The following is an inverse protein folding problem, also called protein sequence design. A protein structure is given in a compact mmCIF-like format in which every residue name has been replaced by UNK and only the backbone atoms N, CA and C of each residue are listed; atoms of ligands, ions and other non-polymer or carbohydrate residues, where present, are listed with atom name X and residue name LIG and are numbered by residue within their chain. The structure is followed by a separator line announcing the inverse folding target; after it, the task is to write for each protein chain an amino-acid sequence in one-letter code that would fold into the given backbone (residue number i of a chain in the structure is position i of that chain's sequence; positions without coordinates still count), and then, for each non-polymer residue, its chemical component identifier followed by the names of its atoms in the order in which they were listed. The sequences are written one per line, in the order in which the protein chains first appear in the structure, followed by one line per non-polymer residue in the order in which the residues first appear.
data_IF_937297268286
#
_entry.id   IF_937297268286
#
_cell.length_a   1.000
_cell.length_b   1.000
_cell.length_c   1.000
_cell.angle_alpha   90.00
_cell.angle_beta   90.00
_cell.angle_gamma   90.00
#
_symmetry.space_group_name_H-M   'P 1'
#
loop_
_entity.id
_entity.type
_entity.pdbx_description
1 polymer ?
#
# COMPACT_ATOMS: atom_id res chain seq x y z
N UNK A 1 22.78 61.10 35.93
CA UNK A 1 23.09 59.23 34.89
C UNK A 1 23.87 59.39 34.10
N UNK A 2 25.21 58.46 33.96
CA UNK A 2 25.82 58.58 33.78
C UNK A 2 25.34 57.65 32.00
N UNK A 3 25.89 57.91 30.78
CA UNK A 3 25.14 57.12 29.46
C UNK A 3 25.76 56.34 28.75
N UNK A 4 25.33 55.39 29.09
CA UNK A 4 26.04 53.78 28.58
C UNK A 4 25.03 52.57 28.55
N UNK A 5 23.78 52.75 29.33
CA UNK A 5 23.01 50.91 29.34
C UNK A 5 22.66 50.81 28.44
N UNK A 6 22.44 51.70 26.96
CA UNK A 6 21.27 51.19 26.17
C UNK A 6 21.53 50.03 25.10
N UNK A 7 22.80 49.34 25.38
CA UNK A 7 23.47 47.75 25.00
C UNK A 7 22.88 46.56 25.79
N UNK A 8 21.70 46.66 26.50
CA UNK A 8 21.89 45.07 27.49
C UNK A 8 20.36 44.94 27.42
N UNK A 9 19.73 45.01 26.46
CA UNK A 9 18.15 44.52 26.25
C UNK A 9 17.98 43.54 24.94
N UNK A 10 18.74 43.71 24.30
CA UNK A 10 18.34 42.88 23.12
C UNK A 10 19.18 41.69 22.72
N UNK A 11 19.29 40.57 23.12
CA UNK A 11 19.88 39.11 22.30
C UNK A 11 18.36 38.88 21.59
N UNK A 12 19.06 39.46 20.27
CA UNK A 12 18.39 38.81 18.79
C UNK A 12 18.68 37.41 19.15
N UNK A 13 17.59 36.55 18.51
CA UNK A 13 17.73 35.38 18.66
C UNK A 13 18.45 35.37 16.96
N UNK A 14 20.02 34.60 17.18
CA UNK A 14 20.40 34.35 15.86
C UNK A 14 19.57 33.29 15.10
N UNK A 15 18.97 33.72 13.65
CA UNK A 15 17.84 32.88 12.98
C UNK A 15 19.10 31.77 12.36
N UNK A 16 18.79 30.67 12.86
CA UNK A 16 19.20 29.64 12.67
C UNK A 16 19.14 29.88 10.52
N UNK A 17 20.39 29.30 9.74
CA UNK A 17 19.85 29.32 8.19
C UNK A 17 18.52 28.38 8.05
N UNK A 18 17.55 28.87 7.03
CA UNK A 18 16.44 28.51 6.85
C UNK A 18 17.31 26.93 6.09
N UNK A 19 16.89 25.52 6.42
CA UNK A 19 17.26 24.45 5.89
C UNK A 19 17.42 24.81 4.23
N UNK A 20 18.19 24.42 3.68
CA UNK A 20 18.52 25.01 2.23
C UNK A 20 17.15 24.21 2.09
N UNK A 21 16.11 25.04 1.08
CA UNK A 21 15.27 24.08 -0.15
C UNK A 21 15.42 22.99 -0.42
N UNK A 22 14.61 22.43 -0.37
CA UNK A 22 15.12 20.63 -0.32
C UNK A 22 14.79 20.88 -2.18
N UNK A 23 15.87 20.38 -2.73
CA UNK A 23 15.86 20.32 -4.26
C UNK A 23 14.32 19.55 -4.48
N UNK A 24 13.65 20.32 -5.79
CA UNK A 24 12.20 19.19 -6.00
C UNK A 24 13.13 17.78 -6.32
N UNK A 25 12.67 16.65 -5.46
CA UNK A 25 13.09 15.58 -5.58
C UNK A 25 12.35 15.05 -6.77
N UNK A 26 12.98 14.86 -7.95
CA UNK A 26 12.03 14.68 -9.10
C UNK A 26 11.73 12.60 -8.95
N UNK A 27 11.88 12.40 -7.73
CA UNK A 27 11.53 11.01 -7.71
C UNK A 27 10.10 11.39 -6.50
N UNK A 28 8.86 10.36 -6.76
CA UNK A 28 8.06 10.09 -5.81
C UNK A 28 8.24 10.47 -4.48
N UNK A 29 7.64 10.96 -3.86
CA UNK A 29 7.71 11.21 -2.35
C UNK A 29 7.08 9.89 -1.73
N UNK A 30 5.70 9.28 -2.09
CA UNK A 30 4.65 7.93 -2.09
C UNK A 30 5.28 6.97 -2.72
N UNK A 31 5.33 5.83 -1.85
CA UNK A 31 5.45 4.11 -2.51
C UNK A 31 4.00 3.38 -2.21
N UNK A 32 3.93 2.61 -2.51
CA UNK A 32 2.72 1.57 -1.99
C UNK A 32 3.74 -0.07 -2.28
N UNK A 33 2.91 -0.14 -0.79
CA UNK A 33 3.74 -2.12 -1.03
C UNK A 33 2.83 -3.04 -0.69
N UNK A 34 2.64 -4.06 -1.42
CA UNK A 34 1.96 -5.20 -1.28
C UNK A 34 2.14 -6.28 0.20
N UNK A 35 1.63 -5.59 1.70
CA UNK A 35 2.54 -6.38 2.42
C UNK A 35 2.08 -7.71 2.47
N UNK A 36 0.40 -7.85 2.56
CA UNK A 36 0.31 -9.21 2.18
C UNK A 36 -0.74 -9.53 0.51
N UNK A 37 -0.17 -10.37 -0.04
CA UNK A 37 -0.66 -10.64 -1.26
C UNK A 37 -1.73 -11.19 -1.38
N UNK A 38 -2.86 -11.04 -2.21
CA UNK A 38 -3.72 -12.16 -2.74
C UNK A 38 -3.20 -13.44 -2.91
N UNK A 39 -3.97 -14.72 -2.54
CA UNK A 39 -3.19 -16.26 -3.73
C UNK A 39 -4.06 -16.93 -4.01
N UNK A 40 -5.49 -16.61 -3.74
CA UNK A 40 -6.68 -17.29 -4.34
C UNK A 40 -7.68 -16.75 -3.87
N UNK A 41 -8.76 -17.30 -4.81
CA UNK A 41 -10.31 -16.57 -4.27
C UNK A 41 -11.47 -17.56 -4.70
N UNK A 42 -12.49 -17.72 -4.71
CA UNK A 42 -13.43 -18.34 -5.15
C UNK A 42 -14.21 -17.85 -6.01
N UNK A 43 -14.82 -17.45 -7.13
CA UNK A 43 -15.65 -16.83 -8.09
C UNK A 43 -17.00 -17.44 -7.50
N UNK A 44 -17.87 -15.96 -7.53
CA UNK A 44 -19.24 -15.74 -6.82
C UNK A 44 -19.98 -16.09 -7.58
N UNK A 45 -19.74 -16.34 -8.72
CA UNK A 45 -21.29 -16.00 -9.30
C UNK A 45 -21.93 -14.79 -9.74
N UNK A 46 -23.42 -15.10 -10.35
CA UNK A 46 -24.17 -13.72 -10.49
C UNK A 46 -25.02 -13.15 -9.09
N UNK A 47 -24.89 -14.38 -7.86
CA UNK A 47 -25.40 -13.80 -6.79
C UNK A 47 -24.34 -13.74 -5.61
N UNK A 48 -25.28 -12.72 -4.58
CA UNK A 48 -23.96 -12.42 -3.83
C UNK A 48 -24.24 -13.19 -2.17
N UNK A 49 -24.90 -14.09 -2.64
CA UNK A 49 -25.40 -15.02 -1.08
C UNK A 49 -24.16 -15.92 -1.16
N UNK A 50 -23.35 -16.46 -2.07
CA UNK A 50 -21.84 -17.23 -2.01
C UNK A 50 -20.82 -16.58 -1.99
N UNK A 51 -20.85 -15.25 -2.13
CA UNK A 51 -19.42 -13.96 -2.18
C UNK A 51 -18.64 -14.23 -1.33
N UNK A 52 -17.31 -14.93 -1.55
CA UNK A 52 -16.53 -14.95 -0.56
C UNK A 52 -14.98 -14.04 -0.85
N UNK A 53 -14.43 -13.20 0.23
CA UNK A 53 -13.46 -12.14 -0.22
C UNK A 53 -12.41 -13.16 -1.10
N UNK A 54 -11.33 -12.03 -1.48
CA UNK A 54 -10.12 -12.41 -2.11
C UNK A 54 -9.10 -13.24 -0.85
N UNK A 55 -8.20 -14.08 -1.11
CA UNK A 55 -7.92 -14.84 0.34
C UNK A 55 -6.34 -15.15 -0.02
N UNK A 56 -5.24 -14.75 0.76
CA UNK A 56 -5.28 -13.72 2.24
C UNK A 56 -5.95 -12.16 1.53
N UNK A 57 -6.65 -11.58 2.83
CA UNK A 57 -7.03 -9.86 2.01
C UNK A 57 -6.14 -9.19 1.71
N UNK A 58 -5.73 -8.73 0.53
CA UNK A 58 -4.58 -7.73 -0.11
C UNK A 58 -4.36 -6.71 1.37
N UNK A 59 -3.39 -6.64 1.71
CA UNK A 59 -3.21 -5.19 2.60
C UNK A 59 -2.08 -4.59 1.68
N UNK A 60 -2.44 -3.37 1.99
CA UNK A 60 -1.07 -2.83 1.44
C UNK A 60 -0.92 -1.52 2.45
N UNK A 61 0.65 -1.55 2.44
CA UNK A 61 1.15 -0.13 2.93
C UNK A 61 1.63 1.19 2.49
N UNK A 62 1.75 2.26 2.54
CA UNK A 62 2.03 3.39 2.28
C UNK A 62 3.74 3.70 2.81
N UNK A 63 4.57 3.67 1.85
CA UNK A 63 5.89 3.89 2.42
C UNK A 63 5.53 5.37 2.01
N UNK A 64 7.19 6.28 2.77
CA UNK A 64 7.93 7.39 2.29
C UNK A 64 9.37 7.38 1.87
N UNK A 65 9.69 8.12 0.82
CA UNK A 65 10.97 8.02 0.90
C UNK A 65 11.60 9.03 1.78
N UNK A 66 12.65 8.37 2.44
CA UNK A 66 13.87 8.97 3.04
C UNK A 66 12.82 9.63 4.75
N UNK A 67 11.95 8.01 5.22
CA UNK A 67 11.33 8.26 6.11
C UNK A 67 11.94 8.44 7.51
N UNK A 68 11.06 9.81 8.11
CA UNK A 68 11.73 9.57 9.64
C UNK A 68 10.67 9.47 10.58
N UNK A 69 10.92 8.56 11.49
CA UNK A 69 9.43 8.46 12.67
C UNK A 69 9.33 9.63 13.45
N UNK A 70 10.91 9.72 13.81
CA UNK A 70 10.82 10.96 14.83
C UNK A 70 10.26 12.38 14.46
N UNK A 71 10.23 12.41 12.35
CA UNK A 71 9.77 13.62 12.13
C UNK A 71 8.25 13.65 12.28
N UNK A 72 7.57 14.69 12.97
CA UNK A 72 6.34 15.19 12.98
C UNK A 72 5.55 15.34 12.03
N UNK A 73 6.58 15.89 10.67
CA UNK A 73 5.61 16.00 9.69
C UNK A 73 5.15 14.69 8.92
N UNK A 74 6.77 13.66 8.88
CA UNK A 74 6.11 12.56 8.31
C UNK A 74 4.60 11.66 9.32
N UNK A 75 5.02 11.66 10.13
CA UNK A 75 4.02 10.98 11.30
C UNK A 75 2.46 11.73 10.82
N UNK A 76 2.67 13.31 10.50
CA UNK A 76 1.00 13.74 9.86
C UNK A 76 0.55 13.35 8.65
N UNK A 77 1.34 13.23 7.75
CA UNK A 77 1.67 12.41 5.95
C UNK A 77 0.99 11.31 6.76
N UNK A 78 1.88 10.40 7.37
CA UNK A 78 1.14 8.72 7.80
C UNK A 78 -0.38 9.35 7.95
N UNK A 79 -0.74 9.67 9.05
CA UNK A 79 -1.92 9.69 9.47
C UNK A 79 -3.06 10.84 8.89
N UNK A 80 -2.85 11.39 7.74
CA UNK A 80 -3.59 12.03 6.90
C UNK A 80 -5.28 11.34 6.72
N UNK A 81 -6.15 11.59 6.85
CA UNK A 81 -7.18 11.05 6.41
C UNK A 81 -7.75 11.04 4.59
N UNK A 82 -6.82 11.69 4.32
CA UNK A 82 -7.64 12.11 3.20
C UNK A 82 -6.77 11.68 2.03
N UNK A 83 -5.80 10.16 2.35
CA UNK A 83 -5.34 9.47 1.65
C UNK A 83 -6.80 8.06 1.03
N UNK A 84 -6.31 7.42 0.14
CA UNK A 84 -7.64 6.65 0.30
C UNK A 84 -6.23 5.35 -1.37
N UNK A 85 -6.95 4.22 -1.27
CA UNK A 85 -6.29 3.59 -2.32
C UNK A 85 -7.56 3.34 -2.88
N UNK A 86 -7.34 3.06 -4.23
CA UNK A 86 -8.18 2.30 -4.82
C UNK A 86 -7.93 0.94 -5.63
N UNK A 87 -8.25 0.02 -5.70
CA UNK A 87 -8.16 -1.56 -6.35
C UNK A 87 -8.53 -1.46 -7.77
N UNK A 88 -8.10 -2.19 -8.58
CA UNK A 88 -8.53 -2.51 -10.28
C UNK A 88 -8.36 -4.25 -10.52
N UNK A 89 -9.13 -4.14 -11.15
CA UNK A 89 -8.91 -6.12 -11.60
C UNK A 89 -8.48 -6.11 -12.75
N UNK A 90 -7.34 -6.89 -13.39
CA UNK A 90 -6.90 -6.94 -14.51
C UNK A 90 -6.42 -8.84 -14.61
N UNK A 91 -7.32 -9.24 -15.82
CA UNK A 91 -6.79 -10.27 -16.15
C UNK A 91 -5.63 -10.62 -16.89
N UNK A 92 -4.90 -11.84 -16.67
CA UNK A 92 -3.76 -11.89 -16.78
C UNK A 92 -3.77 -13.53 -18.00
N UNK A 93 -3.16 -13.29 -18.98
CA UNK A 93 -3.40 -14.16 -20.41
C UNK A 93 -2.67 -15.75 -19.88
N UNK A 94 -3.13 -16.72 -19.58
CA UNK A 94 -2.90 -18.07 -19.51
C UNK A 94 -1.39 -18.25 -20.42
N UNK A 95 -0.91 -17.66 -21.56
CA UNK A 95 -0.11 -18.05 -21.76
C UNK A 95 1.12 -17.08 -22.21
N UNK A 96 1.45 -16.38 -21.42
CA UNK A 96 2.16 -15.64 -21.12
C UNK A 96 3.17 -16.46 -20.45
N UNK A 97 4.54 -16.21 -20.96
CA UNK A 97 6.23 -16.73 -20.68
C UNK A 97 6.26 -14.86 -20.09
N UNK A 98 5.90 -14.06 -18.59
CA UNK A 98 5.98 -13.19 -18.49
C UNK A 98 7.08 -12.55 -18.16
N UNK A 99 8.06 -11.30 -19.19
CA UNK A 99 9.19 -10.95 -19.02
C UNK A 99 8.89 -9.54 -18.55
N UNK A 100 9.87 -8.81 -17.76
CA UNK A 100 9.87 -7.34 -17.44
C UNK A 100 9.47 -6.43 -18.20
N UNK A 101 9.88 -6.73 -19.61
CA UNK A 101 10.11 -6.33 -20.32
C UNK A 101 8.52 -6.26 -21.56
N UNK A 102 7.37 -7.02 -21.06
CA UNK A 102 6.60 -7.06 -21.72
C UNK A 102 5.04 -5.72 -21.13
N UNK A 103 5.84 -5.45 -19.92
CA UNK A 103 4.81 -4.54 -18.98
C UNK A 103 4.01 -3.38 -19.73
N UNK A 104 5.27 -2.81 -20.31
CA UNK A 104 5.23 -1.84 -20.98
C UNK A 104 4.42 -1.26 -22.14
N UNK A 105 4.71 -2.39 -22.90
CA UNK A 105 3.75 -2.81 -24.45
C UNK A 105 2.13 -3.14 -23.99
N UNK A 106 1.95 -3.67 -22.95
CA UNK A 106 0.48 -3.91 -22.49
C UNK A 106 -0.28 -2.86 -22.41
N UNK A 107 0.72 -2.29 -21.78
CA UNK A 107 -0.44 -0.59 -21.14
C UNK A 107 -0.83 0.42 -22.27
N UNK A 108 -0.04 -0.23 -23.47
CA UNK A 108 -0.26 1.68 -24.79
C UNK A 108 -1.56 0.45 -25.38
N UNK A 109 -1.47 -0.68 -25.35
CA UNK A 109 -2.71 -1.52 -26.31
C UNK A 109 -3.97 -1.63 -25.23
N UNK A 110 -4.10 -1.33 -24.61
CA UNK A 110 -5.55 -1.25 -23.41
C UNK A 110 -6.14 0.43 -23.67
N UNK A 111 -5.35 1.50 -23.89
CA UNK A 111 -5.98 2.80 -24.13
C UNK A 111 -6.52 3.33 -25.57
N UNK A 112 -6.50 2.53 -26.41
CA UNK A 112 -6.60 2.79 -27.44
C UNK A 112 -7.94 2.30 -28.16
N UNK A 113 -8.96 1.19 -27.86
CA UNK A 113 -9.63 0.31 -27.45
C UNK A 113 -10.96 1.18 -26.75
N UNK A 114 -10.82 2.47 -25.81
CA UNK A 114 -11.87 3.48 -25.42
C UNK A 114 -12.90 3.77 -26.28
N UNK A 115 -12.80 3.89 -28.00
CA UNK A 115 -14.04 4.73 -28.71
C UNK A 115 -14.98 3.70 -29.06
N UNK A 116 -15.43 2.61 -28.37
CA UNK A 116 -16.55 2.19 -28.99
C UNK A 116 -17.98 2.15 -28.38
N UNK A 117 -18.66 3.00 -29.02
CA UNK A 117 -19.85 2.99 -28.46
C UNK A 117 -20.99 1.68 -28.45
N UNK A 118 -20.92 1.32 -27.66
CA UNK A 118 -21.58 0.02 -26.42
C UNK A 118 -22.93 -0.18 -27.55
N UNK A 119 -23.10 -1.09 -28.16
CA UNK A 119 -24.18 -1.56 -29.05
C UNK A 119 -25.08 -2.06 -27.70
N UNK A 120 -26.12 -2.37 -27.28
CA UNK A 120 -27.45 -3.01 -26.55
C UNK A 120 -27.56 -4.10 -27.04
N UNK A 121 -27.27 -5.07 -26.91
CA UNK A 121 -28.36 -6.41 -26.66
C UNK A 121 -27.55 -7.52 -25.96
N UNK A 122 -28.22 -8.23 -25.12
CA UNK A 122 -28.20 -9.29 -24.48
C UNK A 122 -27.14 -9.39 -23.21
N UNK A 123 -27.55 -8.71 -22.19
CA UNK A 123 -27.38 -9.64 -20.52
C UNK A 123 -26.01 -10.02 -19.59
N UNK A 124 -25.97 -8.75 -18.84
CA UNK A 124 -24.99 -8.76 -17.77
C UNK A 124 -23.78 -8.83 -17.66
N UNK A 125 -23.00 -7.67 -18.15
CA UNK A 125 -21.83 -7.05 -17.94
C UNK A 125 -21.97 -6.65 -15.81
N UNK A 126 -22.09 -7.62 -14.97
CA UNK A 126 -21.28 -7.02 -13.85
C UNK A 126 -20.21 -7.25 -13.58
N UNK A 127 -20.44 -5.79 -13.01
CA UNK A 127 -18.27 -5.44 -13.06
C UNK A 127 -17.79 -7.04 -12.17
N UNK A 128 -16.77 -7.49 -12.85
CA UNK A 128 -15.83 -8.73 -12.48
C UNK A 128 -15.41 -8.56 -11.02
N UNK A 129 -15.29 -7.65 -10.36
CA UNK A 129 -14.75 -7.01 -9.01
C UNK A 129 -15.91 -6.28 -8.38
N UNK A 130 -15.82 -6.83 -7.10
CA UNK A 130 -17.37 -6.88 -6.46
C UNK A 130 -16.86 -6.40 -4.91
N UNK A 131 -17.70 -5.51 -4.16
CA UNK A 131 -17.42 -5.40 -2.48
C UNK A 131 -16.88 -3.94 -2.34
N UNK A 132 -16.10 -3.48 -1.38
CA UNK A 132 -15.17 -2.49 -1.07
C UNK A 132 -13.71 -2.29 -1.96
N UNK A 133 -13.62 -1.67 -3.37
CA UNK A 133 -13.28 -1.39 -4.19
C UNK A 133 -12.04 0.12 -3.78
N UNK A 134 -12.54 0.53 -2.66
CA UNK A 134 -11.46 1.87 -2.32
C UNK A 134 -11.54 1.80 -0.41
N UNK A 135 -10.22 1.71 0.12
CA UNK A 135 -9.90 2.26 1.56
C UNK A 135 -9.91 3.12 2.11
N UNK A 136 -10.16 3.75 2.59
CA UNK A 136 -9.20 4.96 3.85
C UNK A 136 -8.09 4.21 4.22
N UNK A 137 -6.55 5.17 5.02
CA UNK A 137 -6.00 4.70 5.89
C UNK A 137 -6.40 4.17 7.39
N UNK A 138 -5.92 2.97 7.20
CA UNK A 138 -5.85 2.76 8.69
C UNK A 138 -4.64 2.49 9.56
N UNK A 139 -4.01 4.23 10.27
CA UNK A 139 -2.50 4.19 10.90
C UNK A 139 -3.28 3.33 12.30
N UNK A 140 -1.61 3.11 12.31
CA UNK A 140 -0.91 2.22 13.39
C UNK A 140 0.09 3.07 14.30
N UNK A 141 0.20 3.01 15.22
CA UNK A 141 1.57 3.74 15.93
C UNK A 141 2.98 2.77 16.25
N UNK A 142 2.56 1.59 15.69
CA UNK A 142 3.34 -0.02 16.08
C UNK A 142 3.03 -0.58 14.72
N UNK A 143 3.64 -1.05 13.73
CA UNK A 143 3.35 -2.18 12.80
C UNK A 143 3.00 -3.43 14.03
N UNK A 144 2.05 -4.33 13.41
CA UNK A 144 1.69 -5.42 13.76
C UNK A 144 2.78 -6.67 13.65
N UNK A 145 3.34 -6.67 12.44
CA UNK A 145 4.43 -7.84 12.17
C UNK A 145 5.80 -7.07 11.84
N UNK A 146 6.69 -6.59 12.39
CA UNK A 146 7.87 -5.77 12.27
C UNK A 146 8.65 -6.97 11.26
N UNK A 147 8.63 -7.57 11.69
CA UNK A 147 9.77 -9.16 11.17
C UNK A 147 9.79 -9.10 9.55
N UNK A 148 7.91 -8.58 8.36
CA UNK A 148 7.78 -8.83 7.75
C UNK A 148 7.76 -7.44 7.20
N UNK A 149 7.50 -6.37 7.56
CA UNK A 149 8.07 -4.89 7.32
C UNK A 149 9.17 -5.10 6.53
N UNK A 150 8.60 -4.08 5.32
CA UNK A 150 9.19 -3.00 4.23
C UNK A 150 10.21 -2.15 4.91
N UNK A 151 11.39 -1.88 4.41
CA UNK A 151 12.07 -0.40 4.77
C UNK A 151 11.71 0.46 3.80
N UNK A 152 11.29 1.53 4.45
CA UNK A 152 11.31 3.07 3.81
C UNK A 152 12.39 3.03 2.33
N UNK A 153 12.03 3.56 1.55
CA UNK A 153 13.43 3.57 -0.07
C UNK A 153 13.94 5.22 0.91
N UNK A 154 14.78 5.07 0.49
CA UNK A 154 16.45 6.39 0.65
C UNK A 154 16.18 7.13 -0.80
N UNK A 155 16.57 8.08 -0.86
CA UNK A 155 16.70 9.14 -1.94
C UNK A 155 18.45 8.56 -2.46
N UNK A 156 19.37 8.01 -1.26
CA UNK A 156 20.32 7.42 -2.19
C UNK A 156 20.12 6.01 -2.76
N UNK A 157 19.49 5.19 -2.60
CA UNK A 157 19.18 3.98 -2.99
C UNK A 157 18.98 3.94 -4.89
N UNK A 158 18.86 5.09 -5.30
CA UNK A 158 18.69 5.32 -6.66
C UNK A 158 20.08 5.84 -7.13
N UNK A 159 21.07 6.37 -6.38
CA UNK A 159 22.41 6.68 -7.03
C UNK A 159 23.52 5.57 -7.41
N UNK A 160 22.87 4.24 -7.10
CA UNK A 160 23.38 2.94 -7.34
C UNK A 160 22.65 2.29 -7.84
N UNK A 161 22.74 1.96 -9.09
CA UNK A 161 21.94 0.84 -10.31
C UNK A 161 22.86 -0.38 -10.17
N UNK A 162 21.67 -1.33 -9.98
CA UNK A 162 21.71 -2.78 -9.36
C UNK A 162 22.87 -3.34 -9.92
N UNK A 163 23.66 -3.06 -11.22
CA UNK A 163 24.46 -3.41 -12.43
C UNK A 163 25.95 -2.40 -12.04
N UNK A 164 26.31 -1.93 -11.12
CA UNK A 164 27.32 -1.53 -10.45
C UNK A 164 28.39 -2.67 -9.50
N UNK A 165 29.83 -2.31 -10.15
CA UNK A 165 30.59 -3.84 -9.63
C UNK A 165 30.68 -3.03 -8.09
N UNK A 166 30.63 -4.54 -7.18
CA UNK A 166 30.47 -4.30 -5.70
C UNK A 166 32.20 -3.33 -5.07
N UNK A 167 31.74 -2.73 -4.31
CA UNK A 167 32.25 -1.43 -3.69
C UNK A 167 33.32 -2.20 -2.64
N UNK A 168 34.17 -2.25 -2.20
CA UNK A 168 35.39 -2.40 -1.55
C UNK A 168 35.01 -2.22 -0.23
N UNK A 169 34.92 -2.24 0.91
CA UNK A 169 34.00 -2.53 2.20
C UNK A 169 34.57 -1.29 2.93
N UNK A 170 35.01 -0.46 2.60
CA UNK A 170 36.25 0.62 3.48
C UNK A 170 35.28 2.07 3.29
N UNK A 171 34.02 2.29 3.42
CA UNK A 171 33.24 3.08 3.60
C UNK A 171 31.58 3.27 3.58
N UNK A 172 31.42 1.85 4.06
CA UNK A 172 30.26 1.59 4.84
C UNK A 172 30.16 2.43 6.36
N UNK A 173 30.19 3.30 6.50
CA UNK A 173 29.61 4.14 7.68
C UNK A 173 28.30 3.87 7.78
N UNK A 174 27.40 2.54 7.64
CA UNK A 174 26.44 2.11 7.56
C UNK A 174 25.79 1.24 8.82
N UNK A 175 24.96 1.82 9.55
CA UNK A 175 24.31 1.33 10.65
C UNK A 175 24.21 -0.66 10.32
N UNK A 176 24.76 -1.44 11.21
CA UNK A 176 24.50 -2.71 11.62
C UNK A 176 23.45 -3.01 11.56
N UNK A 177 22.93 -4.30 11.07
CA UNK A 177 21.72 -4.92 10.32
C UNK A 177 20.87 -5.05 11.55
N UNK A 178 21.78 -5.53 12.80
CA UNK A 178 21.03 -5.67 13.89
C UNK A 178 19.90 -4.34 14.49
N UNK A 179 20.66 -3.16 14.15
CA UNK A 179 20.27 -1.86 14.56
C UNK A 179 18.97 -1.08 13.42
N UNK A 180 18.95 -1.73 12.34
CA UNK A 180 18.05 -1.64 11.17
C UNK A 180 16.49 -1.96 11.39
N UNK A 181 16.83 -3.91 12.49
CA UNK A 181 15.68 -4.44 12.85
C UNK A 181 15.11 -3.66 13.68
N UNK A 182 15.67 -3.33 15.00
CA UNK A 182 15.45 -3.16 16.24
C UNK A 182 14.86 -1.53 15.96
N UNK A 183 14.98 -0.46 14.64
CA UNK A 183 14.08 0.63 14.12
C UNK A 183 12.96 0.46 13.58
N UNK A 184 12.68 -0.94 13.65
CA UNK A 184 11.24 -1.10 12.75
C UNK A 184 10.18 -1.42 13.86
N UNK A 185 10.58 -2.54 15.30
CA UNK A 185 9.93 -2.70 16.25
C UNK A 185 8.46 -1.85 16.29
N UNK A 186 9.43 -0.65 16.59
CA UNK A 186 8.13 0.29 16.86
C UNK A 186 7.62 1.61 15.79
N UNK A 187 7.73 0.94 14.38
CA UNK A 187 7.81 2.50 13.84
C UNK A 187 6.48 2.73 13.20
N UNK A 188 5.67 3.30 13.25
CA UNK A 188 3.99 4.13 12.77
C UNK A 188 4.03 3.50 11.16
N UNK A 189 2.88 3.48 11.11
CA UNK A 189 2.48 2.52 9.59
C UNK A 189 1.14 3.03 9.24
N UNK A 190 0.87 3.09 7.90
CA UNK A 190 -0.57 3.22 7.79
C UNK A 190 -0.58 2.38 6.36
N UNK A 191 -1.75 1.64 6.86
CA UNK A 191 -2.07 0.47 5.77
C UNK A 191 -3.63 0.67 4.91
N UNK A 192 -3.58 0.06 4.03
CA UNK A 192 -5.33 -0.01 2.97
C UNK A 192 -5.56 -1.18 3.45
N UNK A 193 -6.56 -2.08 3.85
CA UNK A 193 -6.94 -2.96 3.86
C UNK A 193 -8.00 -3.76 3.09
N UNK A 194 -8.07 -4.58 2.29
CA UNK A 194 -8.74 -4.61 1.23
C UNK A 194 -9.26 -6.05 1.62
N UNK A 195 -10.46 -6.61 2.94
CA UNK A 195 -11.34 -6.90 3.34
C UNK A 195 -11.98 -7.77 2.97
N UNK A 196 -12.40 -7.27 1.61
CA UNK A 196 -14.16 -6.78 1.31
C UNK A 196 -13.97 -7.17 -0.37
N UNK A 197 -12.98 -7.62 -1.02
CA UNK A 197 -13.10 -7.98 -2.37
C UNK A 197 -13.26 -9.05 -2.84
N UNK A 198 -14.00 -9.52 -3.68
CA UNK A 198 -14.67 -11.27 -4.01
C UNK A 198 -14.91 -10.59 -5.71
N UNK A 199 -14.58 -11.85 -6.55
CA UNK A 199 -14.30 -12.10 -8.13
C UNK A 199 -15.60 -12.90 -8.94
N UNK A 200 -16.07 -12.33 -9.44
CA UNK A 200 -17.07 -13.18 -9.90
C UNK A 200 -16.90 -14.13 -10.79
N UNK A 201 -15.55 -14.38 -11.47
CA UNK A 201 -15.30 -15.31 -12.53
C UNK A 201 -14.23 -15.75 -12.41
N UNK A 202 -14.15 -17.46 -12.71
CA UNK A 202 -12.99 -17.61 -12.61
C UNK A 202 -11.81 -17.50 -13.37
N UNK A 203 -10.19 -17.53 -13.19
CA UNK A 203 -9.54 -16.99 -13.90
C UNK A 203 -8.54 -16.55 -13.20
N UNK A 204 -6.87 -16.46 -14.06
CA UNK A 204 -6.11 -15.85 -13.50
C UNK A 204 -5.93 -14.14 -13.53
N UNK A 205 -5.23 -13.64 -12.40
CA UNK A 205 -5.48 -12.27 -11.82
C UNK A 205 -4.53 -11.30 -10.82
N UNK A 206 -4.29 -10.23 -11.61
CA UNK A 206 -3.31 -9.54 -10.68
C UNK A 206 -4.54 -8.25 -10.14
N UNK A 207 -4.06 -7.26 -9.07
CA UNK A 207 -4.41 -6.42 -8.58
C UNK A 207 -3.70 -5.08 -8.62
N UNK A 208 -4.48 -4.02 -9.50
CA UNK A 208 -3.26 -2.58 -9.44
C UNK A 208 -4.63 -1.59 -8.47
N UNK A 209 -3.35 -1.41 -7.38
CA UNK A 209 -3.40 -0.59 -6.12
C UNK A 209 -3.02 1.23 -6.50
N UNK A 210 -3.93 2.18 -6.72
CA UNK A 210 -3.80 3.45 -6.75
C UNK A 210 -3.93 4.42 -5.65
N UNK A 211 -2.55 4.95 -4.99
CA UNK A 211 -2.95 5.64 -4.30
C UNK A 211 -3.05 7.02 -4.92
N UNK A 212 -4.43 8.16 -4.05
CA UNK A 212 -5.09 9.07 -4.08
C UNK A 212 -4.96 9.70 -3.19
N UNK A 213 -4.95 11.07 -2.74
CA UNK A 213 -5.65 12.31 -1.80
C UNK A 213 -6.06 13.41 -2.36
N UNK A 214 -7.38 13.04 -1.60
CA UNK A 214 -8.41 14.14 -2.27
C UNK A 214 -8.42 15.85 -1.65
N UNK A 215 -7.46 15.97 -0.61
CA UNK A 215 -7.51 17.47 -0.68
C UNK A 215 -6.12 17.79 -0.99
N UNK A 216 -5.66 16.86 -1.97
CA UNK A 216 -4.99 17.85 -3.42
C UNK A 216 -6.31 18.79 -4.33
N UNK A 217 -7.35 18.09 -4.42
CA UNK A 217 -8.66 18.66 -5.04
C UNK A 217 -9.01 19.98 -4.61
N UNK A 218 -8.72 20.00 -3.44
CA UNK A 218 -9.80 21.10 -2.34
C UNK A 218 -8.90 22.43 -2.17
N UNK A 219 -7.56 21.72 -2.59
CA UNK A 219 -6.60 22.75 -2.09
C UNK A 219 -5.71 23.80 -3.71
N UNK A 220 -6.22 22.95 -4.81
CA UNK A 220 -5.63 23.45 -5.76
C UNK A 220 -6.79 22.87 -7.39
N UNK A 221 -7.97 22.70 -7.05
CA UNK A 221 -9.33 22.37 -8.24
C UNK A 221 -8.87 21.91 -8.78
N UNK A 222 -7.81 21.09 -9.23
CA UNK A 222 -7.32 19.81 -10.07
C UNK A 222 -7.61 18.58 -10.58
N UNK A 223 -8.06 17.56 -11.00
CA UNK A 223 -8.38 16.26 -10.62
C UNK A 223 -7.16 15.59 -9.69
N UNK A 224 -7.88 14.58 -8.88
CA UNK A 224 -6.94 13.90 -8.04
C UNK A 224 -6.01 12.95 -9.22
N UNK A 225 -4.43 13.17 -8.11
CA UNK A 225 -3.55 12.73 -9.21
C UNK A 225 -3.69 11.52 -8.52
N UNK A 226 -3.08 10.70 -9.59
CA UNK A 226 -2.63 9.09 -9.04
C UNK A 226 -0.95 9.91 -8.24
N UNK A 227 -0.70 9.21 -7.08
CA UNK A 227 0.27 9.26 -6.28
C UNK A 227 1.36 8.39 -6.06
N UNK A 228 0.96 7.06 -6.04
CA UNK A 228 1.74 5.66 -6.02
C UNK A 228 1.02 4.82 -7.04
N UNK A 229 1.72 3.60 -7.01
CA UNK A 229 0.85 2.17 -7.81
C UNK A 229 1.88 1.23 -7.49
N UNK A 230 1.23 0.41 -7.00
CA UNK A 230 1.76 -1.20 -6.99
C UNK A 230 0.73 -2.00 -7.28
N UNK A 231 1.42 -3.07 -7.98
CA UNK A 231 0.72 -4.40 -8.48
C UNK A 231 0.82 -5.54 -7.65
N UNK A 232 -0.06 -6.60 -7.44
CA UNK A 232 0.04 -7.92 -6.36
C UNK A 232 0.56 -8.52 -7.61
N UNK A 233 1.16 -10.08 -7.00
CA UNK A 233 1.12 -10.92 -7.88
C UNK A 233 -0.25 -11.90 -8.84
N UNK A 234 0.36 -12.51 -9.85
CA UNK A 234 -0.71 -13.23 -9.87
C UNK A 234 -1.75 -14.32 -9.01
N UNK A 235 -2.52 -14.08 -9.51
CA UNK A 235 -3.43 -15.00 -8.06
C UNK A 235 -4.52 -15.85 -9.05
N UNK A 236 -5.12 -17.12 -8.51
CA UNK A 236 -6.23 -17.96 -9.54
C UNK A 236 -7.48 -17.48 -8.47
N UNK A 237 -8.68 -17.40 -9.52
CA UNK A 237 -9.64 -17.08 -8.83
C UNK A 237 -10.19 -18.71 -9.15
N UNK A 238 -10.85 -19.55 -8.28
CA UNK A 238 -11.09 -21.16 -8.61
C UNK A 238 -12.74 -21.06 -8.68
N UNK A 239 -13.25 -21.76 -9.67
CA UNK A 239 -14.61 -22.25 -9.56
C UNK A 239 -14.83 -22.90 -8.31
N UNK A 240 -15.99 -22.80 -8.04
CA UNK A 240 -16.64 -22.88 -6.95
C UNK A 240 -15.97 -24.69 -6.12
N UNK A 241 -16.03 -25.46 -7.20
CA UNK A 241 -15.71 -27.02 -6.81
C UNK A 241 -14.44 -27.46 -6.60
N UNK A 242 -13.53 -26.35 -7.05
CA UNK A 242 -12.05 -26.56 -7.16
C UNK A 242 -11.31 -25.45 -6.16
N UNK A 243 -12.07 -24.60 -5.16
CA UNK A 243 -11.53 -23.92 -4.31
C UNK A 243 -10.83 -24.26 -3.36
N UNK A 244 -10.06 -24.59 -2.71
CA UNK A 244 -8.77 -25.18 -1.84
C UNK A 244 -9.10 -25.42 -0.20
N UNK A 245 -10.37 -23.72 0.16
CA UNK A 245 -10.68 -23.42 1.00
C UNK A 245 -10.00 -21.92 1.45
N UNK A 246 -10.57 -21.95 2.45
CA UNK A 246 -9.69 -20.26 3.02
C UNK A 246 -8.43 -20.61 3.96
N UNK A 247 -7.83 -19.53 3.34
CA UNK A 247 -6.30 -19.85 4.44
C UNK A 247 -6.56 -19.40 5.74
N UNK A 248 -5.17 -19.75 6.75
CA UNK A 248 -5.32 -19.50 8.19
C UNK A 248 -4.47 -17.61 8.13
N UNK A 249 -5.34 -17.03 8.97
CA UNK A 249 -4.61 -15.92 9.27
C UNK A 249 -3.47 -15.44 9.38
N UNK A 250 -2.70 -14.28 8.57
CA UNK A 250 -1.41 -14.30 8.73
C UNK A 250 -1.23 -13.40 9.95
N UNK A 251 -0.21 -13.58 10.58
CA UNK A 251 0.33 -12.33 11.91
C UNK A 251 -0.57 -11.07 11.89
N UNK A 252 0.40 -10.63 10.70
CA UNK A 252 -0.13 -8.79 10.07
C UNK A 252 -1.69 -9.10 10.24
N UNK A 253 -2.37 -9.99 9.57
CA UNK A 253 -4.09 -9.47 9.57
C UNK A 253 -4.57 -9.80 11.13
N UNK A 254 -4.02 -10.40 11.73
CA UNK A 254 -4.29 -10.74 13.37
C UNK A 254 -4.45 -9.20 14.17
N UNK A 255 -2.87 -9.10 13.86
CA UNK A 255 -2.32 -8.04 14.65
C UNK A 255 -3.17 -7.00 14.43
N UNK A 256 -3.67 -6.63 12.91
CA UNK A 256 -4.32 -5.36 12.60
C UNK A 256 -5.62 -5.45 12.97
N UNK A 257 -6.26 -6.66 12.95
CA UNK A 257 -7.66 -7.19 13.79
C UNK A 257 -7.17 -6.67 15.10
N UNK A 258 -6.49 -6.72 16.05
CA UNK A 258 -6.17 -6.92 17.69
C UNK A 258 -6.32 -5.31 17.63
N UNK A 259 -5.97 -4.36 17.16
CA UNK A 259 -5.52 -3.21 16.71
C UNK A 259 -6.65 -2.15 16.48
N UNK A 260 -7.62 -2.84 16.36
CA UNK A 260 -9.22 -2.04 15.91
C UNK A 260 -9.74 -2.59 14.87
N UNK A 261 -8.94 -3.01 13.49
CA UNK A 261 -9.52 -2.68 11.84
C UNK A 261 -10.96 -4.27 12.14
N UNK A 262 -11.96 -3.76 12.37
CA UNK A 262 -13.26 -4.78 12.66
C UNK A 262 -13.47 -5.73 11.84
N UNK A 263 -12.99 -5.12 10.04
CA UNK A 263 -14.18 -5.70 9.14
C UNK A 263 -13.26 -7.27 8.59
N UNK A 264 -11.73 -7.03 9.33
CA UNK A 264 -10.74 -8.43 8.84
C UNK A 264 -11.63 -9.79 9.79
N UNK A 265 -11.53 -10.81 9.06
CA UNK A 265 -12.23 -12.17 10.01
C UNK A 265 -10.73 -12.79 9.73
N UNK A 266 -10.45 -13.08 11.18
CA UNK A 266 -9.33 -13.82 11.16
C UNK A 266 -9.75 -15.48 11.47
N UNK A 267 -8.81 -16.33 11.04
CA UNK A 267 -8.99 -18.45 10.87
C UNK A 267 -7.98 -18.45 11.72
N UNK A 268 -8.05 -19.42 12.13
CA UNK A 268 -6.90 -20.35 12.39
C UNK A 268 -7.27 -21.05 13.72
N UNK A 269 -6.20 -22.33 14.04
CA UNK A 269 -6.24 -22.98 14.92
C UNK A 269 -6.20 -22.48 16.56
N UNK A 270 -7.26 -23.24 17.05
CA UNK A 270 -7.73 -21.89 18.71
C UNK A 270 -9.02 -21.41 19.09
N UNK A 271 -9.16 -21.03 17.27
CA UNK A 271 -10.19 -19.71 17.65
C UNK A 271 -11.93 -20.17 16.97
N UNK A 272 -12.08 -21.87 17.06
CA UNK A 272 -13.14 -22.36 16.62
C UNK A 272 -14.36 -23.04 18.08
N UNK A 273 -15.41 -22.06 18.19
CA UNK A 273 -16.46 -22.55 19.34
C UNK A 273 -15.86 -22.62 20.56
N UNK A 274 -16.76 -21.21 20.68
CA UNK A 274 -17.23 -20.62 21.96
C UNK A 274 -18.51 -21.82 22.34
N UNK A 275 -18.64 -23.00 22.65
CA UNK A 275 -19.42 -23.83 23.26
C UNK A 275 -20.45 -23.12 24.52
N UNK A 276 -21.46 -22.73 23.52
CA UNK A 276 -22.22 -22.33 25.30
C UNK A 276 -22.40 -23.00 25.86
N UNK A 277 -21.99 -22.90 27.63
CA UNK A 277 -22.84 -24.10 28.29
C UNK A 277 -23.68 -23.27 28.74
N UNK A 278 -24.83 -24.31 29.23
CA UNK A 278 -26.18 -23.93 29.15
C UNK A 278 -26.27 -23.50 30.48
#
# INVERSE_FOLDING_TARGET
MPRGFDKLLHHEPESSPDPPPRRPSTQPRYHLHVRQQPIAARACGAGDRDRRPVDPPPIVQILLTDFDPESQNDRDILQDPRFTVGCLLFPVPESASWTPSSEAEAIQSAEHDADGVARADDSFSTPLLSGKAFMSPFYVDADPDPNSAPTHPSSDDTLYPLNSPPIPPTHYQGHPQSLRNASKLNQPATFFIFADLSIRSAGLYRLQFRLMNWGSVEDTGQSMPILAEAWSDPFRVYAAKDFPGMRDSSILAEGLKELGFVELKTRGNGKGKGRKRG
#
